data_IF_793545572189
#
_entry.id   IF_793545572189
#
_cell.length_a   1.000
_cell.length_b   1.000
_cell.length_c   1.000
_cell.angle_alpha   90.00
_cell.angle_beta   90.00
_cell.angle_gamma   90.00
#
_symmetry.space_group_name_H-M   'P 1'
#
loop_
_entity.id
_entity.type
_entity.pdbx_description
1 polymer ?
#
# COMPACT_ATOMS: atom_id res chain seq x y z
N UNK A 1 18.34 35.30 -8.03
CA UNK A 1 19.16 33.64 -8.53
C UNK A 1 18.04 32.98 -7.15
N UNK A 2 17.96 33.50 -6.56
CA UNK A 2 18.21 32.08 -4.86
C UNK A 2 16.48 32.03 -5.00
N UNK A 3 15.54 33.66 -5.30
CA UNK A 3 14.41 33.39 -5.06
C UNK A 3 13.72 32.90 -5.85
N UNK A 4 14.21 32.31 -7.44
CA UNK A 4 13.60 31.35 -8.39
C UNK A 4 13.99 30.09 -8.20
N UNK A 5 15.12 29.88 -7.24
CA UNK A 5 15.89 28.17 -7.17
C UNK A 5 14.73 27.82 -6.13
N UNK A 6 14.61 29.05 -5.12
CA UNK A 6 13.29 28.09 -3.41
C UNK A 6 12.16 27.80 -4.38
N UNK A 7 11.43 28.61 -4.86
CA UNK A 7 10.10 28.56 -6.04
C UNK A 7 10.23 26.94 -7.04
N UNK A 8 11.16 27.37 -7.34
CA UNK A 8 11.31 25.51 -8.19
C UNK A 8 11.67 24.33 -7.42
N UNK A 9 12.48 24.21 -6.06
CA UNK A 9 12.38 23.68 -4.73
C UNK A 9 11.41 23.43 -4.53
N UNK A 10 10.59 24.38 -4.80
CA UNK A 10 8.92 24.19 -4.06
C UNK A 10 7.64 23.33 -5.01
N UNK A 11 7.96 23.69 -6.13
CA UNK A 11 7.57 22.92 -7.27
C UNK A 11 8.05 21.90 -7.31
N UNK A 12 9.05 21.41 -7.19
CA UNK A 12 9.27 20.12 -7.01
C UNK A 12 9.61 18.84 -5.72
N UNK A 13 8.84 19.72 -4.57
CA UNK A 13 8.51 19.20 -3.41
C UNK A 13 6.92 18.65 -3.78
N UNK A 14 6.23 19.80 -4.22
CA UNK A 14 4.74 19.10 -4.61
C UNK A 14 4.62 18.16 -5.41
N UNK A 15 5.89 18.22 -6.78
CA UNK A 15 5.91 16.73 -7.35
C UNK A 15 6.46 15.59 -6.42
N UNK A 16 6.38 15.87 -5.67
CA UNK A 16 7.10 14.63 -4.93
C UNK A 16 8.27 14.24 -4.70
N UNK A 17 9.04 15.19 -5.84
CA UNK A 17 10.33 14.57 -5.92
C UNK A 17 11.36 15.51 -4.45
N UNK A 18 11.24 14.83 -4.07
CA UNK A 18 11.67 15.53 -2.51
C UNK A 18 13.20 15.54 -2.58
N UNK A 19 14.21 14.52 -2.87
CA UNK A 19 15.22 14.29 -2.92
C UNK A 19 16.24 15.61 -3.71
N UNK A 20 15.64 16.40 -4.57
CA UNK A 20 15.77 17.15 -5.49
C UNK A 20 15.48 18.54 -4.96
N UNK A 21 14.43 18.29 -4.29
CA UNK A 21 14.01 19.66 -3.42
C UNK A 21 15.09 19.59 -2.13
N UNK A 22 15.11 18.60 -1.53
CA UNK A 22 15.84 19.22 -0.37
C UNK A 22 17.35 19.60 -0.89
N UNK A 23 18.27 19.37 -2.02
CA UNK A 23 19.33 19.47 -2.30
C UNK A 23 18.95 20.92 -2.45
N UNK A 24 18.29 21.21 -3.42
CA UNK A 24 18.08 23.12 -3.84
C UNK A 24 17.73 23.61 -2.50
N UNK A 25 17.02 23.23 -1.88
CA UNK A 25 17.09 24.12 -0.46
C UNK A 25 18.50 24.42 0.60
N UNK A 26 18.95 22.91 0.83
CA UNK A 26 20.45 23.26 1.51
C UNK A 26 21.15 24.31 0.51
N UNK A 27 21.29 23.86 -0.76
CA UNK A 27 22.73 24.73 -1.55
C UNK A 27 22.66 25.73 -1.66
N UNK A 28 20.64 26.62 -1.50
CA UNK A 28 20.49 28.39 -1.10
C UNK A 28 20.71 28.84 0.51
N UNK A 29 20.42 27.89 0.94
CA UNK A 29 20.56 28.16 2.56
C UNK A 29 22.43 27.96 3.10
N UNK A 30 23.13 27.32 1.72
CA UNK A 30 24.40 27.32 2.23
C UNK A 30 25.01 28.31 1.97
N UNK A 31 24.38 29.05 0.77
CA UNK A 31 24.90 30.52 0.08
C UNK A 31 24.67 31.73 0.75
N UNK A 32 24.14 31.24 1.84
CA UNK A 32 23.96 32.87 3.16
C UNK A 32 23.23 33.59 2.63
N UNK A 33 22.02 33.68 1.56
CA UNK A 33 21.61 34.71 0.91
C UNK A 33 21.45 35.70 1.90
N UNK A 34 20.92 37.11 1.58
CA UNK A 34 21.12 38.43 2.37
C UNK A 34 19.38 38.86 2.79
N UNK A 35 18.81 37.89 1.58
CA UNK A 35 17.12 38.18 2.01
C UNK A 35 16.99 37.53 2.84
N UNK A 36 16.21 37.84 4.05
CA UNK A 36 15.24 37.31 5.51
C UNK A 36 14.37 36.60 4.84
N UNK A 37 13.41 37.12 3.81
CA UNK A 37 12.34 36.21 3.44
C UNK A 37 12.50 34.74 2.74
N UNK A 38 13.95 35.12 1.53
CA UNK A 38 14.24 33.69 1.28
C UNK A 38 14.82 32.68 2.42
N UNK A 39 15.42 33.24 3.36
CA UNK A 39 16.02 32.29 4.14
C UNK A 39 14.92 31.88 5.21
N UNK A 40 13.62 32.21 5.78
CA UNK A 40 12.70 32.26 6.00
C UNK A 40 11.68 30.81 5.17
N UNK A 41 11.04 31.29 4.02
CA UNK A 41 10.47 30.66 3.00
C UNK A 41 11.34 29.01 2.59
N UNK A 42 12.55 29.31 2.47
CA UNK A 42 13.39 27.95 2.23
C UNK A 42 13.53 27.00 3.52
N UNK A 43 14.04 27.69 4.81
CA UNK A 43 13.73 27.12 6.28
C UNK A 43 12.54 26.77 6.70
N UNK A 44 11.27 27.03 5.96
CA UNK A 44 10.17 26.62 6.39
C UNK A 44 9.77 25.61 5.47
N UNK A 45 10.41 25.19 4.11
CA UNK A 45 9.52 24.91 3.90
C UNK A 45 10.55 23.19 3.52
N UNK A 46 11.60 23.43 3.89
CA UNK A 46 13.28 22.07 4.66
C UNK A 46 12.37 21.50 5.92
N UNK A 47 11.83 22.45 6.46
CA UNK A 47 11.35 21.78 8.27
C UNK A 47 9.98 21.16 7.47
N UNK A 48 8.90 21.71 6.65
CA UNK A 48 8.21 20.29 6.20
C UNK A 48 8.42 19.20 5.35
N UNK A 49 9.89 19.14 5.11
CA UNK A 49 10.08 18.07 4.04
C UNK A 49 10.46 17.11 5.19
N UNK A 50 11.00 17.59 6.17
CA UNK A 50 11.47 16.50 7.27
C UNK A 50 10.53 16.03 8.13
N UNK A 51 9.36 16.34 7.83
CA UNK A 51 8.11 16.07 8.46
C UNK A 51 8.61 15.68 10.01
N UNK A 52 7.99 14.25 10.61
CA UNK A 52 8.43 13.98 11.57
C UNK A 52 9.73 12.92 12.01
N UNK A 53 10.51 13.24 10.93
CA UNK A 53 11.80 12.24 11.24
C UNK A 53 13.38 13.20 11.70
N UNK A 54 13.56 14.73 11.52
CA UNK A 54 14.28 15.72 12.16
C UNK A 54 14.03 16.44 12.69
N UNK A 55 13.07 16.46 14.12
CA UNK A 55 12.47 17.29 14.60
C UNK A 55 13.08 18.30 15.54
N UNK A 56 14.49 17.83 15.31
CA UNK A 56 15.85 19.00 16.24
C UNK A 56 15.76 19.85 14.71
N UNK A 57 16.42 19.86 13.81
CA UNK A 57 16.71 20.36 12.67
C UNK A 57 15.53 21.46 12.23
N UNK A 58 14.06 20.85 12.26
CA UNK A 58 12.95 21.50 11.91
C UNK A 58 12.71 22.40 12.70
N UNK A 59 12.98 22.42 14.25
CA UNK A 59 12.83 23.63 15.42
C UNK A 59 13.87 24.23 14.95
N UNK A 60 14.96 24.05 15.00
CA UNK A 60 15.97 25.19 14.10
C UNK A 60 15.32 26.26 13.01
N UNK A 61 15.16 25.20 11.82
CA UNK A 61 14.39 25.75 10.60
C UNK A 61 13.26 26.80 10.74
N UNK A 62 12.42 26.22 11.53
CA UNK A 62 11.38 27.22 11.91
C UNK A 62 11.30 28.50 13.26
N UNK A 63 12.35 28.13 13.86
CA UNK A 63 13.01 29.35 15.08
C UNK A 63 13.10 30.72 14.34
N UNK A 64 14.19 30.09 13.06
CA UNK A 64 14.61 30.94 12.05
C UNK A 64 13.75 32.06 11.41
N UNK A 65 12.69 30.95 10.86
CA UNK A 65 11.44 31.57 10.17
C UNK A 65 10.49 32.66 10.67
N UNK A 66 10.33 32.43 12.07
CA UNK A 66 9.54 32.81 12.97
C UNK A 66 9.83 33.72 13.91
N UNK A 67 11.14 34.62 13.75
CA UNK A 67 12.03 35.49 13.96
C UNK A 67 11.47 36.73 13.86
N UNK A 68 11.17 37.73 14.93
CA UNK A 68 10.97 39.26 14.77
C UNK A 68 11.11 39.83 13.95
N UNK A 69 12.84 39.82 13.09
CA UNK A 69 13.17 40.20 12.35
C UNK A 69 12.54 39.97 10.72
N UNK A 70 12.36 38.94 10.75
CA UNK A 70 11.60 38.02 9.33
C UNK A 70 10.31 38.11 9.65
N UNK A 71 9.65 38.14 10.44
CA UNK A 71 8.12 38.32 10.46
C UNK A 71 7.68 39.97 9.49
N UNK A 72 8.04 40.81 9.64
CA UNK A 72 7.75 42.30 8.36
C UNK A 72 8.03 41.70 7.11
N UNK A 73 8.89 40.90 6.83
CA UNK A 73 9.45 40.24 5.19
C UNK A 73 8.71 39.73 4.82
N UNK A 74 7.76 39.00 5.62
CA UNK A 74 6.54 37.93 5.02
C UNK A 74 5.47 38.48 4.75
N UNK A 75 4.47 38.43 3.72
CA UNK A 75 3.43 38.67 3.28
C UNK A 75 2.52 38.12 4.37
N UNK A 76 1.00 38.33 4.07
CA UNK A 76 -0.03 37.59 5.37
C UNK A 76 -0.07 36.36 5.14
N UNK A 77 -0.40 35.50 3.84
CA UNK A 77 -0.43 34.49 3.91
C UNK A 77 0.77 33.46 4.15
N UNK A 78 1.94 33.90 3.82
CA UNK A 78 2.96 33.31 3.93
C UNK A 78 3.33 33.05 5.75
N UNK A 79 2.91 34.64 6.46
CA UNK A 79 3.18 34.40 7.82
C UNK A 79 2.11 32.78 8.77
N UNK A 80 0.78 33.56 7.87
CA UNK A 80 0.41 32.23 7.93
C UNK A 80 0.85 30.70 8.65
N UNK A 81 1.46 30.60 7.18
CA UNK A 81 1.30 29.15 6.75
C UNK A 81 3.02 28.41 8.02
N UNK A 82 4.02 29.94 7.85
CA UNK A 82 4.90 29.86 8.58
C UNK A 82 4.40 29.47 10.50
N UNK A 83 3.22 30.05 10.61
CA UNK A 83 2.61 29.93 11.83
C UNK A 83 1.87 28.35 12.19
N UNK A 84 1.12 28.38 11.14
CA UNK A 84 0.33 26.56 11.43
C UNK A 84 1.96 25.46 11.32
N UNK A 85 2.46 25.72 10.12
CA UNK A 85 3.94 24.73 10.60
C UNK A 85 4.64 24.25 12.25
N UNK A 86 4.95 25.92 12.52
CA UNK A 86 5.28 26.21 14.25
C UNK A 86 4.32 25.44 14.84
N UNK A 87 3.03 25.91 14.48
CA UNK A 87 1.93 24.70 15.98
C UNK A 87 2.28 23.42 15.56
N UNK A 88 2.41 23.11 14.03
CA UNK A 88 1.80 21.34 14.09
C UNK A 88 3.54 20.95 14.54
N UNK A 89 4.88 21.73 14.65
CA UNK A 89 5.97 21.19 14.85
C UNK A 89 6.24 21.09 16.55
N UNK A 90 5.18 22.24 17.51
CA UNK A 90 4.70 21.53 18.62
C UNK A 90 4.18 20.99 19.24
N UNK A 91 3.06 20.62 18.13
CA UNK A 91 2.33 18.71 18.49
C UNK A 91 3.26 18.03 17.85
N UNK A 92 3.96 17.95 17.38
CA UNK A 92 5.36 17.01 16.97
C UNK A 92 5.83 16.30 17.85
N UNK A 93 6.03 17.54 19.11
CA UNK A 93 7.65 17.24 19.39
C UNK A 93 6.82 17.63 21.76
N UNK A 94 5.37 17.25 21.06
CA UNK A 94 4.88 17.19 22.73
C UNK A 94 4.55 18.49 23.38
N UNK A 95 4.86 19.55 22.71
CA UNK A 95 4.29 20.93 23.25
C UNK A 95 2.96 21.28 22.55
N UNK A 96 2.23 20.47 23.64
CA UNK A 96 0.95 21.15 23.49
C UNK A 96 0.50 22.40 23.87
N UNK A 97 0.44 22.89 24.38
CA UNK A 97 0.10 24.07 25.43
C UNK A 97 0.44 25.28 24.25
N UNK A 98 1.58 24.93 24.22
CA UNK A 98 2.69 25.90 23.06
C UNK A 98 1.82 25.74 21.75
N UNK A 99 1.59 25.02 21.39
CA UNK A 99 0.48 24.66 19.77
C UNK A 99 -0.91 24.98 20.27
N UNK A 100 -1.55 25.16 21.57
CA UNK A 100 -3.07 25.83 21.45
C UNK A 100 -2.94 26.79 21.64
N UNK A 101 -1.84 27.43 22.16
CA UNK A 101 -1.32 29.48 22.35
C UNK A 101 -1.84 29.92 20.83
N UNK A 102 -0.50 29.02 20.26
CA UNK A 102 -0.47 29.50 18.58
C UNK A 102 -1.86 29.21 17.52
N UNK A 103 -2.39 28.19 18.22
CA UNK A 103 -3.50 28.41 16.95
C UNK A 103 -4.15 29.34 17.46
N UNK A 104 -4.82 29.86 18.86
CA UNK A 104 -6.02 30.07 19.37
C UNK A 104 -5.89 31.90 19.06
N UNK A 105 -4.45 32.67 19.23
CA UNK A 105 -3.93 33.40 18.54
C UNK A 105 -4.18 33.78 17.30
N UNK A 106 -3.81 32.73 16.37
CA UNK A 106 -4.16 33.03 15.09
C UNK A 106 -6.12 32.63 14.81
N UNK A 107 -6.57 32.15 15.54
CA UNK A 107 -8.35 32.66 15.32
C UNK A 107 -8.49 33.64 15.69
N UNK A 108 -8.13 34.65 16.95
CA UNK A 108 -8.14 35.70 17.17
C UNK A 108 -8.06 37.09 15.93
N UNK A 109 -6.72 36.76 15.50
CA UNK A 109 -6.20 37.54 14.43
C UNK A 109 -7.23 37.47 13.09
N UNK A 110 -8.30 36.45 13.21
CA UNK A 110 -9.18 36.55 12.35
C UNK A 110 -8.33 36.09 10.85
N UNK A 111 -7.72 34.93 11.18
CA UNK A 111 -7.05 34.35 10.24
C UNK A 111 -7.75 33.30 9.32
N UNK A 112 -9.06 33.07 9.97
CA UNK A 112 -9.52 31.87 10.38
C UNK A 112 -10.43 31.36 8.56
N UNK A 113 -10.29 32.20 8.02
CA UNK A 113 -10.67 31.63 6.59
C UNK A 113 -10.49 30.22 5.93
N UNK A 114 -9.47 29.63 6.68
CA UNK A 114 -9.01 28.30 5.56
C UNK A 114 -8.96 27.08 7.11
N UNK A 115 -9.24 25.98 6.15
CA UNK A 115 -9.14 24.64 6.81
C UNK A 115 -7.97 23.92 7.84
N UNK A 116 -6.76 24.67 7.43
CA UNK A 116 -5.59 24.10 7.75
C UNK A 116 -5.48 24.61 9.69
N UNK A 117 -6.34 25.43 10.20
CA UNK A 117 -6.30 25.94 11.63
C UNK A 117 -6.91 25.32 12.48
N UNK A 118 -8.75 24.81 11.93
CA UNK A 118 -9.05 23.98 12.39
C UNK A 118 -8.83 22.05 12.37
N UNK A 119 -8.21 21.81 11.58
CA UNK A 119 -7.15 20.98 11.15
C UNK A 119 -6.19 20.86 12.36
N UNK A 120 -5.40 21.57 12.14
CA UNK A 120 -4.20 21.80 13.62
C UNK A 120 -5.01 21.47 15.05
N UNK A 121 -5.82 22.04 15.22
CA UNK A 121 -6.54 21.91 16.68
C UNK A 121 -7.20 20.64 16.84
N UNK A 122 -8.31 20.19 15.62
CA UNK A 122 -8.28 18.71 15.78
C UNK A 122 -7.25 17.89 16.03
N UNK A 123 -6.21 17.81 15.15
CA UNK A 123 -4.92 17.12 15.79
C UNK A 123 -4.08 17.17 16.85
N UNK A 124 -4.07 18.15 17.51
CA UNK A 124 -3.97 18.03 18.86
C UNK A 124 -5.04 17.87 19.72
N UNK A 125 -6.39 17.71 19.90
CA UNK A 125 -7.31 17.35 20.37
C UNK A 125 -7.21 15.17 20.49
N UNK A 126 -6.51 15.10 19.08
CA UNK A 126 -6.32 14.20 18.98
C UNK A 126 -5.28 13.33 19.16
N UNK A 127 -4.37 14.39 19.78
CA UNK A 127 -2.88 13.87 20.56
C UNK A 127 -2.62 13.93 21.89
N UNK A 128 -3.91 14.62 22.67
CA UNK A 128 -4.37 14.52 23.82
C UNK A 128 -4.99 13.92 24.56
N UNK A 129 -6.15 12.69 23.12
CA UNK A 129 -6.73 11.63 23.16
C UNK A 129 -8.21 11.81 23.22
N UNK A 130 -8.64 13.45 22.97
CA UNK A 130 -10.22 14.19 23.10
C UNK A 130 -10.76 13.72 21.81
N UNK A 131 -11.13 12.02 21.63
CA UNK A 131 -11.48 12.45 20.61
C UNK A 131 -13.03 12.98 20.40
N UNK A 132 -13.89 12.65 21.42
CA UNK A 132 -14.70 13.61 21.33
C UNK A 132 -15.14 15.31 21.21
N UNK A 133 -14.23 15.80 21.64
CA UNK A 133 -14.51 17.09 21.50
C UNK A 133 -13.40 17.36 19.87
N UNK A 134 -12.47 16.70 20.00
CA UNK A 134 -12.24 16.99 18.13
C UNK A 134 -13.25 16.59 17.22
N UNK A 135 -14.41 15.44 17.47
CA UNK A 135 -15.29 15.51 16.43
C UNK A 135 -16.20 16.60 16.89
N UNK A 136 -16.61 17.17 17.91
CA UNK A 136 -17.45 18.13 18.15
C UNK A 136 -17.25 19.34 17.47
N UNK A 137 -15.72 20.29 17.48
CA UNK A 137 -14.77 20.96 17.11
C UNK A 137 -14.86 21.16 15.53
N UNK A 138 -14.96 19.81 14.45
CA UNK A 138 -15.14 19.56 13.37
C UNK A 138 -16.14 19.65 12.45
N UNK A 139 -17.72 19.11 13.37
CA UNK A 139 -18.68 19.40 12.83
C UNK A 139 -19.17 20.42 13.42
N UNK A 140 -19.26 21.62 14.28
CA UNK A 140 -19.17 22.69 14.80
C UNK A 140 -18.66 23.70 13.23
N UNK A 141 -17.32 23.51 12.99
CA UNK A 141 -16.76 24.22 11.65
C UNK A 141 -17.39 23.50 10.15
N UNK A 142 -18.31 22.67 10.14
CA UNK A 142 -18.08 22.29 8.85
C UNK A 142 -19.92 22.76 8.91
N UNK A 143 -20.62 22.77 9.77
CA UNK A 143 -21.83 22.99 9.97
C UNK A 143 -21.96 24.92 10.16
N UNK A 144 -21.22 25.79 10.21
CA UNK A 144 -20.80 26.95 10.24
C UNK A 144 -20.87 27.38 8.32
N UNK A 145 -20.29 26.42 7.84
CA UNK A 145 -20.14 26.68 6.60
C UNK A 145 -21.20 26.56 5.79
N UNK A 146 -21.91 28.05 5.39
CA UNK A 146 -23.25 27.78 5.00
C UNK A 146 -23.15 27.83 3.27
N UNK A 147 -21.94 27.81 2.44
CA UNK A 147 -21.12 28.09 1.36
C UNK A 147 -20.82 27.07 0.62
N UNK A 148 -20.82 25.85 1.51
CA UNK A 148 -19.94 24.65 0.92
C UNK A 148 -18.40 24.47 0.55
N UNK A 149 -17.97 26.06 1.04
CA UNK A 149 -16.14 25.99 0.85
C UNK A 149 -15.19 25.07 1.43
N UNK A 150 -15.56 24.49 2.35
CA UNK A 150 -14.70 23.63 2.96
C UNK A 150 -14.65 22.45 2.30
N UNK A 151 -13.36 22.03 2.54
CA UNK A 151 -12.31 21.01 1.52
C UNK A 151 -12.87 19.89 2.18
N UNK A 152 -12.95 18.58 1.02
CA UNK A 152 -12.72 17.48 0.78
C UNK A 152 -12.51 17.12 1.86
N UNK A 153 -10.89 17.48 2.54
CA UNK A 153 -10.21 16.95 3.79
C UNK A 153 -10.84 16.84 4.71
N UNK A 154 -11.66 17.88 5.48
CA UNK A 154 -12.11 18.36 6.04
C UNK A 154 -13.00 17.15 6.50
N UNK A 155 -14.01 17.52 5.74
CA UNK A 155 -15.04 16.17 5.76
C UNK A 155 -14.71 15.03 5.68
N UNK A 156 -13.72 14.32 5.15
CA UNK A 156 -13.24 12.88 5.34
C UNK A 156 -12.65 12.94 6.65
N UNK A 157 -11.53 14.31 7.27
CA UNK A 157 -11.45 14.03 8.29
C UNK A 157 -12.25 13.33 9.62
N UNK A 158 -13.08 14.45 9.32
CA UNK A 158 -15.20 14.22 10.42
C UNK A 158 -15.10 12.46 10.20
N UNK A 159 -15.69 12.26 8.75
CA UNK A 159 -15.69 10.73 8.92
C UNK A 159 -14.31 9.43 9.46
N UNK A 160 -13.20 10.35 9.42
CA UNK A 160 -12.25 9.66 9.74
C UNK A 160 -12.18 9.48 11.48
N UNK A 161 -12.48 10.95 12.25
CA UNK A 161 -12.88 10.43 13.60
C UNK A 161 -14.12 9.59 13.99
N UNK A 162 -15.35 9.91 13.41
CA UNK A 162 -16.24 8.99 13.38
C UNK A 162 -16.08 7.71 13.64
N UNK A 163 -15.45 7.04 12.89
CA UNK A 163 -14.89 5.69 12.47
C UNK A 163 -14.06 5.22 13.74
N UNK A 164 -13.07 6.16 14.19
CA UNK A 164 -12.20 6.28 15.03
C UNK A 164 -12.93 5.85 16.36
N UNK A 165 -14.08 6.67 16.62
CA UNK A 165 -15.30 6.67 18.11
C UNK A 165 -16.28 5.09 17.52
N UNK A 166 -15.92 4.42 16.17
CA UNK A 166 -16.67 3.19 16.36
C UNK A 166 -18.44 3.71 15.83
N UNK A 167 -18.37 4.75 15.50
CA UNK A 167 -19.85 5.41 15.32
C UNK A 167 -19.39 5.16 13.39
N UNK A 168 -19.88 3.84 13.06
CA UNK A 168 -20.32 3.76 11.74
C UNK A 168 -21.27 4.08 10.91
N UNK A 169 -22.17 3.62 11.65
CA UNK A 169 -23.32 4.50 10.95
C UNK A 169 -23.74 5.58 10.53
N UNK A 170 -23.10 6.54 11.73
CA UNK A 170 -22.69 8.18 11.42
C UNK A 170 -22.24 8.53 10.12
N UNK A 171 -21.30 7.56 10.24
CA UNK A 171 -19.95 8.08 9.33
C UNK A 171 -20.68 7.88 7.83
N UNK A 172 -21.37 6.92 7.52
CA UNK A 172 -22.56 6.41 6.61
C UNK A 172 -22.79 7.26 5.91
N UNK A 173 -24.34 7.57 6.98
CA UNK A 173 -25.46 8.80 6.87
C UNK A 173 -24.77 9.97 6.53
N UNK A 174 -23.83 10.52 7.14
CA UNK A 174 -22.80 11.52 7.03
C UNK A 174 -22.13 11.95 5.75
N UNK A 175 -21.65 10.51 4.93
CA UNK A 175 -21.59 10.02 3.23
C UNK A 175 -22.43 10.30 2.42
N UNK A 176 -23.53 10.03 3.08
CA UNK A 176 -24.65 9.76 1.82
C UNK A 176 -25.23 11.09 1.41
N UNK A 177 -25.48 11.71 2.94
CA UNK A 177 -25.99 13.21 3.13
C UNK A 177 -25.70 14.27 1.73
N UNK A 178 -24.34 14.19 1.24
CA UNK A 178 -23.91 14.81 -0.01
C UNK A 178 -23.61 13.97 -1.01
N UNK A 179 -24.67 14.96 -1.76
CA UNK A 179 -24.76 13.96 -3.26
C UNK A 179 -24.02 14.65 -4.07
N UNK A 180 -23.12 15.40 -3.94
CA UNK A 180 -21.95 15.32 -4.37
C UNK A 180 -20.39 14.75 -4.49
N UNK A 181 -20.72 13.93 -3.17
CA UNK A 181 -19.61 12.65 -2.80
C UNK A 181 -19.78 11.29 -3.20
N UNK A 182 -21.35 11.12 -3.55
CA UNK A 182 -21.49 9.70 -3.65
C UNK A 182 -21.59 9.84 -5.34
N UNK A 183 -21.21 10.25 -6.37
CA UNK A 183 -20.65 10.55 -7.42
C UNK A 183 -18.81 9.58 -7.91
N UNK A 184 -18.20 10.40 -6.74
CA UNK A 184 -16.97 10.37 -6.71
C UNK A 184 -16.66 9.23 -6.22
N UNK A 185 -16.22 7.90 -7.17
CA UNK A 185 -15.92 6.10 -6.94
C UNK A 185 -14.96 5.91 -5.57
N UNK A 186 -14.41 6.93 -5.51
CA UNK A 186 -13.40 6.36 -4.27
C UNK A 186 -14.07 6.32 -2.49
N UNK A 187 -15.48 7.48 -2.81
CA UNK A 187 -16.48 7.66 -1.63
C UNK A 187 -17.39 6.69 -1.82
N UNK A 188 -17.55 6.48 -3.01
CA UNK A 188 -18.79 5.00 -3.23
C UNK A 188 -18.01 3.65 -2.76
N UNK A 189 -16.89 3.45 -3.00
CA UNK A 189 -16.70 2.03 -2.49
C UNK A 189 -15.98 2.27 -1.31
N UNK A 190 -15.61 3.19 -0.33
CA UNK A 190 -15.69 3.60 1.05
C UNK A 190 -16.82 2.86 1.63
N UNK A 191 -18.30 3.66 1.35
CA UNK A 191 -19.52 3.01 2.00
C UNK A 191 -19.67 1.79 1.32
N UNK A 192 -19.39 1.31 0.40
CA UNK A 192 -19.86 -0.02 0.12
C UNK A 192 -18.76 -0.96 1.14
N UNK A 193 -17.54 -0.58 1.49
CA UNK A 193 -16.74 -1.42 2.44
C UNK A 193 -17.01 -1.15 3.93
N UNK A 194 -17.25 -0.29 4.28
CA UNK A 194 -18.47 0.31 5.78
C UNK A 194 -19.80 -0.49 5.70
N UNK A 195 -20.91 -0.19 4.78
CA UNK A 195 -21.48 -1.23 4.74
C UNK A 195 -21.25 -3.05 4.83
N UNK A 196 -20.21 -3.70 3.87
CA UNK A 196 -20.25 -4.52 4.02
C UNK A 196 -19.17 -4.90 5.62
N UNK A 197 -18.63 -4.16 6.11
CA UNK A 197 -17.95 -4.38 7.80
C UNK A 197 -19.49 -4.15 8.70
N UNK A 198 -20.33 -3.31 8.49
CA UNK A 198 -21.77 -3.57 9.42
C UNK A 198 -22.97 -4.77 8.43
N UNK A 199 -22.31 -5.69 7.93
CA UNK A 199 -23.36 -6.94 7.24
C UNK A 199 -24.10 -6.00 6.34
N UNK A 200 -24.50 -5.15 5.84
CA UNK A 200 -25.77 -4.63 5.25
C UNK A 200 -25.18 -5.26 3.83
N UNK A 201 -25.57 -5.71 3.33
CA UNK A 201 -25.06 -6.40 1.66
C UNK A 201 -26.52 -5.49 0.95
N UNK A 202 -27.48 -5.35 1.47
CA UNK A 202 -28.60 -4.41 0.89
C UNK A 202 -28.20 -2.61 0.60
N UNK A 203 -27.84 -2.34 1.60
CA UNK A 203 -27.73 -0.84 1.90
C UNK A 203 -26.24 -0.91 0.55
N UNK A 204 -25.42 -1.40 0.94
CA UNK A 204 -23.94 -1.30 -0.05
C UNK A 204 -24.21 -1.81 -1.63
N UNK A 205 -25.84 -2.60 -1.62
CA UNK A 205 -25.88 -2.75 -3.22
C UNK A 205 -27.04 -1.31 -3.59
N UNK A 206 -27.64 -0.75 -2.88
CA UNK A 206 -28.49 0.35 -2.68
C UNK A 206 -27.05 1.54 -3.57
N UNK A 207 -26.66 2.01 -2.59
CA UNK A 207 -25.39 2.92 -2.40
C UNK A 207 -24.68 3.12 -3.96
N UNK A 208 -24.27 1.57 -4.34
CA UNK A 208 -24.00 0.96 -5.71
C UNK A 208 -24.99 1.26 -6.93
N UNK A 209 -26.27 1.32 -7.00
CA UNK A 209 -27.24 1.60 -8.13
C UNK A 209 -27.46 2.78 -7.78
N UNK A 210 -27.42 3.96 -6.72
CA UNK A 210 -27.73 4.88 -6.68
C UNK A 210 -26.64 6.03 -7.16
N UNK A 211 -25.30 5.30 -7.27
CA UNK A 211 -24.22 6.01 -7.51
C UNK A 211 -24.07 5.86 -9.05
N UNK A 212 -24.31 4.77 -9.99
CA UNK A 212 -24.52 4.42 -10.87
C UNK A 212 -25.47 5.44 -11.78
N UNK A 213 -26.56 5.27 -11.30
CA UNK A 213 -27.96 5.79 -11.85
C UNK A 213 -27.78 7.45 -11.91
N UNK A 214 -27.08 8.09 -10.63
CA UNK A 214 -26.61 9.44 -10.55
C UNK A 214 -25.66 9.83 -11.58
N UNK A 215 -24.56 9.14 -11.67
CA UNK A 215 -23.43 9.35 -12.44
C UNK A 215 -24.31 8.91 -14.21
N UNK A 216 -25.01 8.23 -14.41
CA UNK A 216 -25.55 7.79 -16.11
C UNK A 216 -26.36 9.23 -16.25
N UNK A 217 -27.30 9.95 -15.11
CA UNK A 217 -28.04 10.42 -15.71
C UNK A 217 -26.91 12.42 -15.80
N UNK A 218 -25.89 12.20 -14.77
CA UNK A 218 -24.78 13.72 -15.06
C UNK A 218 -23.86 13.62 -16.16
N UNK A 219 -23.95 12.53 -16.95
CA UNK A 219 -23.23 12.38 -18.30
C UNK A 219 -23.83 11.74 -19.21
N UNK A 220 -25.16 12.20 -19.51
CA UNK A 220 -26.81 12.32 -20.07
C UNK A 220 -26.61 13.86 -20.29
N UNK A 221 -27.28 14.37 -19.35
CA UNK A 221 -27.07 16.03 -19.43
C UNK A 221 -25.50 16.42 -19.57
N UNK A 222 -24.37 16.22 -19.64
CA UNK A 222 -22.94 16.63 -19.91
C UNK A 222 -22.59 16.26 -21.01
N UNK A 223 -23.12 15.65 -21.65
CA UNK A 223 -23.27 14.77 -23.15
C UNK A 223 -22.08 14.23 -23.38
N UNK A 224 -20.84 13.65 -21.85
CA UNK A 224 -20.06 12.87 -22.03
C UNK A 224 -20.15 11.38 -21.40
N UNK A 225 -19.53 10.13 -22.32
CA UNK A 225 -19.26 8.85 -21.35
C UNK A 225 -18.31 9.05 -20.86
N UNK A 226 -18.34 9.29 -19.35
CA UNK A 226 -17.23 9.15 -18.71
C UNK A 226 -16.61 7.53 -18.30
N UNK A 227 -15.37 7.37 -17.98
CA UNK A 227 -14.35 6.27 -17.79
C UNK A 227 -15.30 6.10 -16.28
N UNK A 228 -15.39 6.70 -15.47
CA UNK A 228 -15.94 7.07 -14.19
C UNK A 228 -17.04 5.81 -13.91
N UNK A 229 -17.68 6.16 -15.25
CA UNK A 229 -19.38 5.37 -15.11
C UNK A 229 -19.15 4.01 -15.92
N UNK A 230 -18.41 3.84 -16.59
CA UNK A 230 -18.37 2.59 -16.93
C UNK A 230 -17.33 1.43 -15.69
N UNK A 231 -16.82 2.24 -15.44
CA UNK A 231 -15.97 1.44 -13.93
C UNK A 231 -16.63 1.11 -12.87
N UNK A 232 -17.97 2.40 -12.67
CA UNK A 232 -18.64 1.93 -11.28
C UNK A 232 -19.99 1.00 -11.53
N UNK A 233 -20.49 1.04 -13.35
CA UNK A 233 -21.22 -0.24 -13.79
C UNK A 233 -20.39 -1.64 -13.41
N UNK A 234 -18.98 -1.24 -14.05
CA UNK A 234 -18.40 -2.69 -13.82
C UNK A 234 -18.56 -3.35 -12.52
N UNK A 235 -17.86 -2.35 -12.01
CA UNK A 235 -17.70 -2.93 -9.97
C UNK A 235 -19.49 -3.37 -9.52
N UNK A 236 -20.40 -2.61 -9.67
CA UNK A 236 -21.62 -2.85 -9.49
C UNK A 236 -21.95 -4.30 -10.38
N UNK A 237 -21.79 -4.52 -11.14
CA UNK A 237 -21.90 -6.17 -11.52
C UNK A 237 -21.14 -7.32 -11.17
N UNK A 238 -20.18 -6.75 -10.88
CA UNK A 238 -19.27 -8.33 -9.96
C UNK A 238 -19.87 -7.81 -8.85
N UNK A 239 -20.31 -6.86 -7.89
CA UNK A 239 -20.87 -6.99 -6.66
C UNK A 239 -22.51 -7.49 -6.85
N UNK A 240 -23.17 -7.16 -7.72
CA UNK A 240 -24.91 -7.32 -7.97
C UNK A 240 -24.28 -9.24 -7.91
N UNK A 241 -23.45 -9.74 -8.66
CA UNK A 241 -23.48 -11.12 -8.97
C UNK A 241 -23.12 -11.89 -8.03
N UNK A 242 -22.31 -11.57 -7.26
CA UNK A 242 -21.93 -12.05 -6.00
C UNK A 242 -23.10 -12.43 -4.89
N UNK A 243 -24.05 -11.04 -4.83
CA UNK A 243 -25.33 -11.32 -4.03
C UNK A 243 -26.86 -12.14 -5.00
N UNK A 244 -26.22 -12.62 -6.12
CA UNK A 244 -27.11 -13.42 -6.76
C UNK A 244 -28.30 -12.49 -7.42
N UNK A 245 -27.90 -11.23 -8.04
CA UNK A 245 -29.05 -10.42 -8.23
C UNK A 245 -28.99 -10.26 -9.58
N UNK A 246 -29.57 -11.00 -10.48
CA UNK A 246 -29.53 -11.20 -11.79
C UNK A 246 -29.79 -10.49 -12.93
N UNK A 247 -31.00 -9.66 -12.26
CA UNK A 247 -31.77 -8.92 -12.98
C UNK A 247 -31.11 -7.43 -13.39
N UNK A 248 -30.78 -7.14 -11.77
CA UNK A 248 -29.83 -5.87 -12.23
C UNK A 248 -28.62 -5.80 -12.71
N UNK A 249 -28.27 -6.84 -12.88
CA UNK A 249 -26.85 -7.40 -13.62
C UNK A 249 -27.10 -7.24 -14.91
N UNK A 250 -28.33 -7.63 -15.47
CA UNK A 250 -28.62 -7.80 -17.04
C UNK A 250 -29.15 -6.34 -17.32
N UNK A 251 -29.79 -5.66 -16.86
CA UNK A 251 -29.86 -3.83 -16.88
C UNK A 251 -28.29 -3.69 -16.74
N UNK A 252 -27.73 -3.46 -16.19
CA UNK A 252 -26.41 -2.86 -16.39
C UNK A 252 -25.88 -3.10 -17.22
N UNK A 253 -25.32 -4.78 -17.39
CA UNK A 253 -24.79 -4.88 -19.20
C UNK A 253 -25.24 -4.54 -20.21
N UNK A 254 -26.24 -4.10 -20.16
CA UNK A 254 -27.64 -3.65 -20.99
C UNK A 254 -26.86 -1.91 -21.53
N UNK A 255 -27.21 -1.17 -20.43
CA UNK A 255 -26.40 0.00 -20.32
C UNK A 255 -24.67 -0.19 -20.89
N UNK A 256 -24.29 -1.00 -19.74
CA UNK A 256 -22.88 -1.09 -20.57
C UNK A 256 -22.30 -1.42 -22.06
N UNK A 257 -23.16 -2.54 -22.56
CA UNK A 257 -23.21 -2.44 -23.87
C UNK A 257 -23.61 -1.04 -25.15
N UNK A 258 -24.50 -0.89 -24.38
CA UNK A 258 -25.07 0.84 -25.14
C UNK A 258 -24.00 1.54 -25.30
N UNK A 259 -23.10 1.75 -24.26
CA UNK A 259 -22.39 2.54 -23.71
C UNK A 259 -20.97 2.50 -24.85
N UNK A 260 -20.84 0.80 -24.89
CA UNK A 260 -19.50 0.00 -25.62
C UNK A 260 -19.92 -0.77 -26.49
N UNK A 261 -20.78 -0.67 -27.72
CA UNK A 261 -21.03 -1.72 -28.39
C UNK A 261 -20.19 -2.91 -29.18
N UNK A 262 -18.66 -2.57 -28.76
CA UNK A 262 -18.01 -3.39 -29.92
C UNK A 262 -16.88 -4.24 -28.38
N UNK A 263 -17.56 -3.91 -27.30
CA UNK A 263 -16.89 -5.04 -26.27
C UNK A 263 -17.51 -6.03 -26.37
N UNK A 264 -16.70 -6.85 -26.76
CA UNK A 264 -17.08 -8.35 -27.50
C UNK A 264 -17.51 -9.16 -25.37
N UNK A 265 -16.61 -8.87 -24.58
CA UNK A 265 -16.49 -9.72 -23.03
C UNK A 265 -17.80 -8.69 -22.66
N UNK A 266 -18.45 -7.96 -22.48
CA UNK A 266 -19.40 -7.14 -21.96
C UNK A 266 -20.70 -7.77 -22.56
N UNK A 267 -21.14 -8.12 -24.16
CA UNK A 267 -21.69 -9.14 -24.91
C UNK A 267 -21.75 -10.63 -24.10
N UNK A 268 -20.78 -10.89 -24.46
CA UNK A 268 -20.64 -12.27 -24.03
C UNK A 268 -21.27 -12.76 -22.67
N UNK A 269 -20.67 -11.86 -21.35
CA UNK A 269 -21.53 -12.01 -19.92
C UNK A 269 -22.90 -11.25 -20.39
N UNK A 270 -23.64 -10.55 -21.22
CA UNK A 270 -25.07 -10.35 -21.40
C UNK A 270 -25.92 -11.55 -21.57
N UNK A 271 -25.60 -12.19 -22.82
CA UNK A 271 -25.53 -13.36 -23.38
C UNK A 271 -25.61 -14.52 -22.27
N UNK A 272 -24.84 -14.87 -21.41
CA UNK A 272 -24.59 -15.61 -20.53
C UNK A 272 -26.05 -15.51 -19.69
N UNK A 273 -25.96 -13.97 -18.76
CA UNK A 273 -26.88 -13.78 -17.98
C UNK A 273 -28.24 -13.78 -18.60
N UNK A 274 -28.72 -13.13 -20.49
CA UNK A 274 -29.88 -13.37 -20.90
C UNK A 274 -29.88 -15.27 -21.36
N UNK A 275 -29.39 -16.01 -21.13
CA UNK A 275 -29.61 -17.39 -21.19
C UNK A 275 -30.27 -17.84 -20.26
N UNK A 276 -30.20 -17.20 -18.97
CA UNK A 276 -30.72 -17.92 -17.82
C UNK A 276 -32.17 -17.08 -17.61
N UNK A 277 -32.40 -15.95 -18.10
CA UNK A 277 -33.86 -15.08 -17.94
C UNK A 277 -34.52 -14.99 -19.24
N UNK A 278 -34.07 -14.92 -20.30
CA UNK A 278 -34.65 -15.25 -21.77
C UNK A 278 -33.91 -15.69 -22.94
N UNK A 279 -34.35 -16.44 -23.29
CA UNK A 279 -33.16 -17.44 -24.33
C UNK A 279 -33.40 -17.19 -25.77
N UNK A 280 -34.75 -16.36 -26.30
CA UNK A 280 -34.81 -15.96 -27.46
C UNK A 280 -33.73 -14.69 -27.52
N UNK A 281 -33.80 -13.47 -27.02
CA UNK A 281 -32.84 -12.61 -26.76
C UNK A 281 -31.48 -12.70 -27.28
N UNK A 282 -30.92 -13.96 -26.10
CA UNK A 282 -29.23 -14.68 -26.32
C UNK A 282 -29.15 -14.68 -27.79
N UNK A 283 -30.11 -15.05 -28.12
CA UNK A 283 -29.79 -15.94 -29.53
C UNK A 283 -29.84 -15.15 -30.58
N UNK A 284 -30.41 -13.92 -30.28
CA UNK A 284 -30.44 -12.58 -30.76
C UNK A 284 -29.29 -11.77 -30.50
N UNK A 285 -28.67 -11.57 -29.49
CA UNK A 285 -27.37 -11.11 -29.42
C UNK A 285 -26.33 -12.56 -29.75
N UNK A 286 -26.31 -13.30 -29.93
CA UNK A 286 -25.45 -14.30 -29.99
C UNK A 286 -24.81 -14.46 -31.56
N UNK A 287 -25.55 -13.78 -32.71
CA UNK A 287 -25.31 -13.57 -33.90
C UNK A 287 -24.49 -12.25 -34.05
N UNK A 288 -24.12 -11.57 -32.68
CA UNK A 288 -23.18 -10.30 -33.42
C UNK A 288 -22.15 -10.81 -32.40
N UNK A 289 -21.83 -12.17 -32.19
CA UNK A 289 -20.33 -12.21 -31.61
C UNK A 289 -19.59 -13.09 -32.96
N UNK A 290 -18.22 -11.90 -33.00
CA UNK A 290 -17.77 -12.69 -33.65
C UNK A 290 -17.08 -14.21 -33.83
N UNK A 291 -17.18 -14.93 -35.03
CA UNK A 291 -16.50 -16.05 -35.18
C UNK A 291 -15.60 -16.51 -35.28
N UNK A 292 -15.42 -17.72 -34.61
CA UNK A 292 -14.41 -18.79 -34.09
C UNK A 292 -13.12 -18.49 -35.05
N UNK A 293 -13.69 -18.20 -36.52
CA UNK A 293 -12.17 -18.11 -37.10
C UNK A 293 -11.60 -16.96 -37.00
N UNK A 294 -12.16 -15.90 -37.00
CA UNK A 294 -11.90 -14.27 -36.93
C UNK A 294 -11.20 -14.31 -34.90
N UNK A 295 -11.65 -15.04 -34.55
CA UNK A 295 -10.97 -14.69 -33.09
C UNK A 295 -9.83 -15.64 -33.12
N UNK A 296 -9.84 -16.40 -34.05
CA UNK A 296 -8.10 -17.55 -33.90
C UNK A 296 -7.17 -16.59 -35.44
N UNK A 297 -8.22 -15.39 -36.15
CA UNK A 297 -6.67 -14.99 -36.69
C UNK A 297 -5.89 -14.30 -36.09
N UNK A 298 -4.56 -14.82 -36.55
CA UNK A 298 -3.31 -14.32 -35.66
C UNK A 298 -2.74 -14.86 -34.57
N UNK A 299 -3.36 -15.51 -34.01
CA UNK A 299 -3.03 -17.14 -32.90
C UNK A 299 -2.07 -17.95 -33.38
N UNK A 300 -0.95 -18.16 -33.71
CA UNK A 300 -0.11 -18.60 -33.78
C UNK A 300 -0.19 -19.59 -32.79
N UNK A 301 -0.90 -20.96 -33.21
CA UNK A 301 -0.73 -22.62 -32.89
C UNK A 301 0.47 -23.37 -32.06
N UNK A 302 1.31 -23.00 -32.95
CA UNK A 302 2.53 -23.88 -32.64
C UNK A 302 3.78 -23.32 -31.97
N UNK A 303 3.18 -21.71 -32.07
CA UNK A 303 4.23 -21.16 -31.03
C UNK A 303 3.78 -21.20 -29.52
N UNK A 304 1.74 -20.91 -29.16
CA UNK A 304 1.51 -21.09 -28.05
C UNK A 304 1.67 -22.95 -27.92
N UNK A 305 1.45 -23.88 -28.31
CA UNK A 305 2.16 -25.32 -27.74
C UNK A 305 3.99 -25.31 -27.71
N UNK A 306 4.59 -24.49 -28.25
CA UNK A 306 5.58 -24.17 -27.45
C UNK A 306 6.49 -23.48 -26.35
N UNK A 307 5.43 -22.66 -26.28
CA UNK A 307 5.60 -21.82 -25.17
C UNK A 307 5.05 -22.27 -23.83
N UNK A 308 3.90 -23.14 -23.65
CA UNK A 308 3.45 -24.10 -22.68
C UNK A 308 4.70 -25.06 -22.04
N UNK A 309 5.02 -25.80 -23.10
CA UNK A 309 6.41 -26.28 -23.09
C UNK A 309 7.32 -26.16 -21.69
N UNK A 310 7.70 -24.42 -21.96
CA UNK A 310 8.53 -23.81 -21.67
C UNK A 310 8.66 -22.92 -19.88
N UNK A 311 7.33 -23.27 -19.13
CA UNK A 311 6.93 -22.71 -18.14
C UNK A 311 7.62 -23.84 -17.16
N UNK A 312 9.33 -23.04 -16.80
CA UNK A 312 10.26 -23.49 -15.96
C UNK A 312 10.77 -23.28 -16.32
N UNK A 313 11.75 -22.09 -15.88
CA UNK A 313 12.97 -21.50 -16.13
C UNK A 313 13.68 -21.66 -14.87
N UNK A 314 14.41 -23.06 -15.03
CA UNK A 314 15.82 -23.26 -14.81
C UNK A 314 16.72 -22.35 -14.91
N UNK A 315 17.03 -21.65 -13.43
CA UNK A 315 17.95 -20.68 -13.57
C UNK A 315 19.56 -21.22 -13.70
N UNK A 316 19.64 -20.93 -15.66
CA UNK A 316 21.03 -21.42 -15.88
C UNK A 316 21.66 -19.64 -15.65
N UNK A 317 22.54 -19.97 -15.04
CA UNK A 317 23.68 -19.06 -14.57
C UNK A 317 24.18 -18.53 -15.77
N UNK A 318 23.85 -17.56 -16.71
CA UNK A 318 24.87 -16.71 -17.70
C UNK A 318 26.53 -16.48 -16.62
N UNK A 319 27.59 -16.96 -16.92
CA UNK A 319 28.52 -16.37 -16.73
C UNK A 319 28.62 -15.37 -18.04
N UNK A 320 29.17 -14.68 -17.94
CA UNK A 320 29.46 -13.48 -18.87
C UNK A 320 30.61 -14.13 -19.28
N UNK A 321 31.53 -14.50 -20.58
CA UNK A 321 32.38 -14.32 -21.20
C UNK A 321 32.68 -12.82 -22.01
N UNK A 322 32.93 -11.82 -21.18
CA UNK A 322 33.75 -11.17 -21.84
C UNK A 322 34.95 -11.08 -23.37
N UNK A 323 34.48 -10.84 -24.14
CA UNK A 323 35.41 -10.82 -25.57
C UNK A 323 34.88 -9.44 -25.86
N UNK A 324 36.22 -8.31 -25.97
CA UNK A 324 36.59 -7.15 -26.01
C UNK A 324 36.97 -7.02 -27.94
N UNK A 325 36.56 -6.06 -28.41
CA UNK A 325 37.60 -5.13 -29.48
C UNK A 325 36.39 -5.60 -30.68
N UNK A 326 36.16 -4.68 -31.90
CA UNK A 326 36.27 -3.41 -32.00
C UNK A 326 35.79 -3.21 -33.01
N UNK A 327 34.89 -2.07 -32.70
CA UNK A 327 35.12 -0.61 -34.26
C UNK A 327 34.44 -1.12 -35.64
N UNK A 328 33.02 -0.03 -35.55
CA UNK A 328 32.03 0.23 -36.57
C UNK A 328 31.74 -0.25 -37.86
N UNK A 329 30.29 0.72 -37.66
CA UNK A 329 29.78 1.27 -39.03
C UNK A 329 29.04 0.12 -40.39
N UNK A 330 27.77 0.05 -40.09
CA UNK A 330 26.63 0.68 -40.99
C UNK A 330 27.07 -0.02 -42.51
N UNK A 331 26.57 -0.58 -43.53
CA UNK A 331 25.34 -0.76 -44.47
C UNK A 331 24.95 -1.39 -44.73
N UNK A 332 23.31 -1.48 -45.13
CA UNK A 332 22.54 -1.77 -46.41
C UNK A 332 22.48 -3.08 -46.67
N UNK A 333 21.01 -4.00 -46.26
CA UNK A 333 20.51 -4.70 -47.34
C UNK A 333 21.08 -5.65 -48.13
N UNK A 334 20.88 -7.07 -48.01
CA UNK A 334 20.90 -7.84 -49.10
C UNK A 334 19.92 -9.24 -48.51
N UNK A 335 18.71 -9.73 -49.23
CA UNK A 335 18.08 -10.96 -48.76
C UNK A 335 18.79 -11.85 -49.36
N UNK A 336 19.40 -13.03 -48.73
CA UNK A 336 19.45 -14.42 -49.58
C UNK A 336 19.15 -15.02 -47.98
N UNK A 337 18.43 -16.11 -48.64
CA UNK A 337 17.64 -17.55 -48.04
C UNK A 337 19.29 -18.41 -47.66
N UNK A 338 19.64 -18.03 -46.11
CA UNK A 338 20.59 -18.98 -45.73
C UNK A 338 18.98 -20.13 -44.66
N UNK A 339 19.22 -20.97 -45.13
CA UNK A 339 18.34 -22.26 -43.99
C UNK A 339 19.31 -22.61 -43.16
N UNK A 340 19.22 -21.74 -41.63
CA UNK A 340 19.98 -22.48 -40.37
C UNK A 340 19.52 -23.92 -40.06
N UNK A 341 20.24 -24.32 -40.93
CA UNK A 341 20.04 -26.12 -40.35
C UNK A 341 20.86 -26.61 -39.26
N UNK A 342 19.72 -26.39 -37.85
CA UNK A 342 19.88 -26.89 -36.41
C UNK A 342 20.81 -27.98 -36.36
N UNK A 343 22.26 -28.01 -36.05
CA UNK A 343 22.88 -29.47 -35.81
C UNK A 343 22.06 -30.35 -34.76
N UNK A 344 21.33 -30.99 -35.00
CA UNK A 344 20.62 -32.36 -34.51
C UNK A 344 22.21 -32.73 -33.49
N UNK A 345 21.97 -32.82 -32.33
CA UNK A 345 22.62 -33.35 -31.35
C UNK A 345 22.68 -34.68 -31.54
N UNK A 346 23.07 -35.53 -31.97
CA UNK A 346 23.27 -37.34 -32.40
C UNK A 346 23.11 -37.52 -30.75
N UNK A 347 21.62 -38.09 -30.67
CA UNK A 347 21.42 -38.93 -28.99
C UNK A 347 22.65 -39.64 -28.97
N UNK A 348 23.19 -40.23 -28.04
CA UNK A 348 24.53 -41.10 -27.66
C UNK A 348 23.14 -42.09 -27.41
N UNK A 349 23.72 -43.60 -27.82
CA UNK A 349 22.90 -44.99 -27.52
C UNK A 349 23.04 -44.89 -26.46
N UNK A 350 22.49 -45.80 -25.78
CA UNK A 350 21.51 -45.79 -24.40
C UNK A 350 23.16 -46.72 -23.96
N UNK A 351 24.62 -46.68 -23.46
CA UNK A 351 25.66 -47.68 -22.91
C UNK A 351 24.77 -49.04 -22.32
N UNK A 352 24.47 -49.76 -22.76
CA UNK A 352 24.44 -51.31 -21.74
C UNK A 352 25.13 -51.76 -20.93
N UNK A 353 24.96 -51.90 -19.60
CA UNK A 353 26.14 -52.20 -18.57
C UNK A 353 26.97 -53.58 -19.17
N UNK A 354 28.08 -53.07 -18.78
CA UNK A 354 29.19 -53.90 -19.09
C UNK A 354 28.68 -55.52 -18.84
N UNK A 355 27.90 -55.95 -18.89
CA UNK A 355 27.42 -57.84 -18.34
C UNK A 355 26.23 -57.84 -18.97
N UNK A 356 25.37 -57.18 -19.84
CA UNK A 356 24.13 -57.46 -20.25
C UNK A 356 23.91 -58.88 -20.65
N UNK A 357 23.02 -59.42 -20.32
CA UNK A 357 22.53 -60.88 -20.71
C UNK A 357 21.37 -60.57 -21.44
N UNK A 358 21.50 -61.14 -22.89
CA UNK A 358 20.06 -60.57 -23.34
C UNK A 358 18.51 -61.67 -22.86
N UNK A 359 18.53 -62.75 -21.83
CA UNK A 359 17.87 -63.87 -21.58
C UNK A 359 17.48 -63.10 -20.47
N UNK A 360 18.41 -62.31 -19.71
CA UNK A 360 17.47 -61.89 -18.53
C UNK A 360 16.22 -61.34 -18.39
N UNK A 361 15.68 -61.03 -18.26
CA UNK A 361 14.25 -60.02 -18.32
C UNK A 361 14.63 -58.99 -17.27
N UNK A 362 14.32 -57.70 -17.56
CA UNK A 362 14.67 -56.75 -16.53
C UNK A 362 13.75 -56.88 -15.38
N UNK A 363 14.29 -56.14 -14.04
CA UNK A 363 13.69 -55.98 -12.94
C UNK A 363 12.43 -55.54 -13.21
N UNK A 364 11.29 -56.12 -12.52
CA UNK A 364 9.60 -55.63 -13.17
C UNK A 364 9.44 -53.92 -11.95
N UNK A 365 10.40 -54.36 -10.54
CA UNK A 365 10.17 -52.84 -9.76
C UNK A 365 11.28 -51.61 -10.53
N UNK A 366 11.78 -51.75 -11.52
CA UNK A 366 12.74 -51.46 -11.46
C UNK A 366 12.49 -49.64 -11.74
N UNK A 367 11.16 -49.31 -12.53
CA UNK A 367 10.19 -47.88 -12.32
C UNK A 367 10.17 -47.45 -10.30
N UNK A 368 10.04 -48.11 -9.62
CA UNK A 368 9.82 -47.69 -8.54
C UNK A 368 11.20 -46.98 -8.31
N UNK A 369 10.67 -45.73 -7.13
CA UNK A 369 11.67 -45.74 -5.83
C UNK A 369 12.35 -46.69 -5.36
N UNK A 370 13.71 -46.64 -5.17
CA UNK A 370 14.84 -47.86 -4.73
C UNK A 370 13.89 -47.63 -3.27
N UNK A 371 13.42 -46.94 -2.54
CA UNK A 371 13.20 -47.55 -1.05
C UNK A 371 11.59 -48.13 -0.90
N UNK A 372 10.97 -48.47 -2.31
CA UNK A 372 9.61 -48.98 -2.37
C UNK A 372 9.75 -50.79 -3.00
N UNK A 373 11.45 -51.13 -3.34
CA UNK A 373 11.15 -52.06 -4.11
C UNK A 373 11.23 -53.36 -3.17
N UNK A 374 10.89 -54.36 -3.52
CA UNK A 374 10.98 -55.82 -2.95
C UNK A 374 11.82 -56.27 -2.02
N UNK A 375 12.87 -55.76 -3.00
CA UNK A 375 14.82 -56.02 -2.36
C UNK A 375 15.11 -54.92 -1.69
N UNK A 376 14.20 -54.28 -1.20
CA UNK A 376 15.05 -52.69 -0.21
C UNK A 376 15.45 -53.01 1.00
N UNK A 377 16.43 -53.94 1.48
CA UNK A 377 16.98 -53.85 2.87
C UNK A 377 16.95 -52.51 3.13
N UNK A 378 16.38 -51.75 3.79
CA UNK A 378 17.01 -50.49 4.28
C UNK A 378 18.50 -50.56 4.99
N UNK A 379 18.87 -49.48 5.50
CA UNK A 379 20.52 -48.90 5.68
C UNK A 379 20.06 -49.98 7.22
N UNK A 380 20.73 -51.02 7.57
CA UNK A 380 21.22 -52.07 8.45
C UNK A 380 21.25 -51.44 9.81
N UNK A 381 21.22 -51.17 10.73
CA UNK A 381 21.32 -50.36 11.75
C UNK A 381 22.45 -51.85 12.10
N UNK A 382 23.42 -51.47 12.91
CA UNK A 382 24.52 -52.23 13.28
C UNK A 382 23.74 -52.42 15.11
N UNK A 383 23.63 -54.07 14.97
CA UNK A 383 22.91 -54.26 16.20
C UNK A 383 24.63 -55.65 16.58
N UNK A 384 24.89 -54.80 17.96
CA UNK A 384 25.33 -55.66 19.00
C UNK A 384 26.68 -54.77 19.41
N UNK A 385 26.76 -54.94 20.98
CA UNK A 385 27.62 -55.05 22.01
C UNK A 385 27.06 -54.57 22.95
N UNK A 386 26.19 -55.49 24.03
CA UNK A 386 26.25 -55.44 25.32
C UNK A 386 25.52 -54.23 25.90
N UNK A 387 24.19 -55.02 26.65
CA UNK A 387 23.68 -54.71 27.57
C UNK A 387 24.47 -54.58 29.27
N UNK A 388 24.64 -53.93 29.65
CA UNK A 388 24.13 -53.50 31.23
C UNK A 388 24.67 -51.83 31.42
N UNK A 389 23.63 -51.17 32.12
CA UNK A 389 24.34 -50.21 33.18
C UNK A 389 24.05 -48.70 32.80
N UNK A 390 22.99 -47.89 32.89
CA UNK A 390 22.05 -47.41 34.22
C UNK A 390 22.44 -46.11 34.34
N UNK A 391 21.51 -45.61 34.93
CA UNK A 391 21.63 -43.93 35.37
C UNK A 391 21.03 -43.12 34.34
N UNK A 392 20.02 -42.61 34.22
CA UNK A 392 19.14 -42.60 35.06
C UNK A 392 18.20 -41.54 34.70
N UNK A 393 16.75 -41.94 35.47
CA UNK A 393 15.74 -40.77 35.66
C UNK A 393 14.61 -40.04 35.11
N UNK A 394 13.81 -40.00 34.68
CA UNK A 394 12.76 -41.06 35.61
C UNK A 394 11.35 -40.30 34.94
N UNK A 395 10.32 -41.08 34.81
CA UNK A 395 8.51 -40.90 34.77
C UNK A 395 8.25 -40.37 33.41
N UNK A 396 8.03 -41.25 32.19
CA UNK A 396 7.52 -42.05 32.07
C UNK A 396 5.35 -41.49 32.22
N UNK A 397 5.21 -41.73 31.06
CA UNK A 397 4.01 -42.76 30.89
C UNK A 397 3.05 -42.09 31.51
N UNK A 398 1.58 -42.83 30.42
CA UNK A 398 1.56 -43.37 29.63
C UNK A 398 -0.37 -42.77 28.92
N UNK A 399 -0.50 -43.06 27.48
CA UNK A 399 -1.02 -44.58 27.20
C UNK A 399 -2.50 -44.05 27.96
N UNK A 400 -3.39 -44.00 26.70
CA UNK A 400 -3.87 -44.70 25.26
C UNK A 400 -5.10 -44.25 24.64
N UNK A 401 -5.38 -44.62 23.08
CA UNK A 401 -6.37 -45.01 22.64
C UNK A 401 -8.09 -45.62 23.13
N UNK A 402 -8.92 -44.81 21.90
CA UNK A 402 -8.82 -44.78 20.82
C UNK A 402 -10.48 -44.03 20.63
N UNK A 403 -10.27 -44.33 18.84
CA UNK A 403 -11.81 -43.75 18.26
C UNK A 403 -12.67 -43.22 18.77
N UNK A 404 -13.52 -42.31 17.66
CA UNK A 404 -14.61 -42.80 17.09
C UNK A 404 -14.96 -41.31 16.35
N UNK A 405 -15.29 -41.14 15.30
CA UNK A 405 -16.04 -40.25 14.30
C UNK A 405 -17.35 -39.64 14.52
N UNK A 406 -18.15 -38.67 14.69
CA UNK A 406 -19.29 -37.95 14.04
C UNK A 406 -19.56 -36.45 14.56
N UNK A 407 -19.87 -35.78 13.53
CA UNK A 407 -20.03 -34.20 13.40
C UNK A 407 -20.99 -33.69 14.58
N UNK A 408 -20.32 -32.60 14.75
CA UNK A 408 -21.71 -31.56 15.09
C UNK A 408 -20.72 -30.17 15.70
N UNK A 409 -21.47 -28.83 14.90
CA UNK A 409 -21.61 -27.51 15.54
C UNK A 409 -20.66 -26.55 16.84
N UNK A 410 -20.47 -25.70 16.18
CA UNK A 410 -20.58 -23.82 16.90
C UNK A 410 -19.73 -23.96 17.95
N UNK A 411 -19.95 -22.47 18.07
CA UNK A 411 -19.60 -21.78 19.06
C UNK A 411 -18.17 -21.79 19.64
N UNK A 412 -17.15 -20.58 19.95
CA UNK A 412 -17.38 -19.20 20.03
C UNK A 412 -16.11 -18.56 20.52
N UNK A 413 -16.14 -17.65 21.00
CA UNK A 413 -15.14 -16.72 21.96
C UNK A 413 -13.74 -17.06 22.52
N UNK A 414 -12.75 -16.15 22.10
CA UNK A 414 -12.34 -15.29 23.03
C UNK A 414 -11.25 -15.86 23.90
N UNK A 415 -9.71 -15.78 23.88
CA UNK A 415 -8.39 -15.52 24.46
C UNK A 415 -7.98 -13.99 24.99
N UNK A 416 -8.93 -13.82 26.36
CA UNK A 416 -8.13 -12.51 27.16
C UNK A 416 -7.31 -13.02 27.92
N UNK A 417 -6.08 -11.92 27.32
CA UNK A 417 -5.07 -12.18 28.72
C UNK A 417 -4.44 -11.88 30.18
N UNK A 418 -4.20 -12.53 30.62
CA UNK A 418 -3.73 -12.42 32.25
C UNK A 418 -3.69 -11.16 32.82
N UNK A 419 -3.77 -10.33 33.38
CA UNK A 419 -2.93 -9.32 34.34
C UNK A 419 -2.97 -9.79 35.49
N UNK A 420 -1.55 -9.58 36.13
CA UNK A 420 -2.11 -10.10 37.82
C UNK A 420 -1.14 -8.34 38.58
N UNK A 421 -2.18 -8.20 39.72
CA UNK A 421 -2.20 -7.33 40.28
C UNK A 421 -0.72 -6.64 40.90
N UNK A 422 -0.88 -5.47 41.77
CA UNK A 422 -0.41 -4.61 42.39
C UNK A 422 -0.12 -5.02 44.06
N UNK A 423 0.43 -4.98 45.09
CA UNK A 423 0.20 -4.44 46.20
C UNK A 423 1.70 -4.43 47.20
N UNK A 424 1.83 -3.52 48.36
CA UNK A 424 2.55 -2.63 48.26
C UNK A 424 3.65 -2.58 49.70
N UNK A 425 4.98 -1.52 49.41
CA UNK A 425 5.07 -0.28 50.41
C UNK A 425 5.53 -0.93 51.56
N UNK A 426 6.77 -0.04 52.16
CA UNK A 426 6.98 0.84 52.92
C UNK A 426 8.81 1.13 53.46
N UNK A 427 8.89 2.30 53.27
CA UNK A 427 9.68 3.05 54.37
C UNK A 427 11.04 3.19 54.38
N UNK A 428 11.66 4.19 53.98
CA UNK A 428 12.64 5.07 55.03
C UNK A 428 14.49 5.31 54.27
N UNK A 429 14.65 6.51 54.27
CA UNK A 429 16.11 6.73 54.87
C UNK A 429 16.93 7.03 54.13
N UNK A 430 17.02 8.56 53.33
CA UNK A 430 18.39 9.48 53.77
C UNK A 430 19.91 8.83 53.88
N UNK A 431 20.72 9.05 53.14
CA UNK A 431 21.99 10.04 52.95
C UNK A 431 23.15 9.93 52.44
N UNK A 432 23.80 10.80 52.00
CA UNK A 432 25.50 11.07 51.47
C UNK A 432 25.74 10.81 50.46
N UNK A 433 26.06 11.77 49.76
CA UNK A 433 26.81 12.14 48.87
C UNK A 433 28.44 11.46 49.02
N UNK A 434 29.65 11.60 48.09
CA UNK A 434 30.15 11.90 47.85
C UNK A 434 30.42 12.33 46.03
N UNK A 435 31.02 13.15 45.92
CA UNK A 435 31.79 13.20 44.30
C UNK A 435 33.19 13.94 44.65
N UNK A 436 34.14 13.97 43.48
CA UNK A 436 34.91 13.18 42.38
C UNK A 436 35.92 13.44 42.79
N UNK A 437 37.38 12.74 41.88
CA UNK A 437 38.75 13.38 41.97
C UNK A 437 38.71 12.15 39.63
N UNK A 438 39.39 13.50 38.90
CA UNK A 438 39.64 12.59 37.71
C UNK A 438 40.94 12.20 37.15
N UNK A 439 40.94 11.36 36.48
CA UNK A 439 42.39 11.41 35.83
C UNK A 439 42.69 12.35 34.83
N UNK A 440 43.98 12.72 34.29
CA UNK A 440 44.74 13.53 33.45
C UNK A 440 44.48 13.25 32.59
N UNK A 441 44.41 14.67 31.35
CA UNK A 441 44.13 14.54 29.77
C UNK A 441 45.62 13.95 28.96
N UNK A 442 45.16 13.70 27.57
CA UNK A 442 45.78 13.35 26.32
C UNK A 442 45.47 14.35 25.80
N UNK A 443 46.63 15.05 25.53
CA UNK A 443 47.21 15.72 24.43
C UNK A 443 48.83 16.49 24.20
N UNK A 444 49.70 16.65 23.34
CA UNK A 444 49.76 16.33 21.82
C UNK A 444 50.79 16.82 21.45
N UNK A 445 52.15 16.04 20.52
CA UNK A 445 53.23 16.60 19.43
C UNK A 445 53.81 17.82 20.27
N UNK A 446 55.31 16.97 19.62
CA UNK A 446 56.58 17.60 19.68
C UNK A 446 57.36 16.68 19.14
N UNK A 447 58.30 16.65 18.13
CA UNK A 447 59.19 15.58 17.93
C UNK A 447 59.58 16.68 16.58
N UNK A 448 61.24 17.32 17.05
CA UNK A 448 62.09 17.37 16.33
C UNK A 448 63.81 17.68 16.92
N UNK A 449 64.49 16.96 17.14
CA UNK A 449 66.31 17.41 16.79
C UNK A 449 66.90 18.58 17.24
N UNK A 450 67.88 18.05 18.39
CA UNK A 450 69.21 17.87 18.27
C UNK A 450 69.95 18.39 17.71
N UNK A 451 71.21 18.50 18.86
CA UNK A 451 72.17 19.42 18.76
C UNK A 451 73.14 18.61 18.53
N UNK A 452 74.21 19.11 17.63
CA UNK A 452 75.25 19.01 17.85
C UNK A 452 76.32 19.86 16.99
#
# INVERSE_FOLDING_TARGET
>A
MFFALVQLAYCLQQQDKNVEALTLYNDVLKSKPTDLAIIAVASNNLAVLNRDQNLFDSRKRIKVATAPETEPKLNAFQKKIVQVNEALLAIHTGQHETARRILDNMVEKNANTDDSIPLAKVSLLMKEKKLSEATQLLQEFIESDKQRRISLYCRLTYVQLLLSQGKVHQACDYLRSDDELLVKPGIVATLVTLYNYLEDSKSAAQVLNEAVDRLYNLDRTKGKNSRALAYLIKQNIIYQEKQGNGKRVTEMLEILHKLYPNDTNTLSKLIVHYLKSDPERANLLAQKLPSIKQLAEGIDVDMLESTFGKRVPKAEKTIEKIKVGDSSSTTTTTVTTATTKQKKKRKRKAHLPKKYDPLSKPDPERWLPLRERSYYRGKRGKRGKQAAVGKGTQGAVGSDQSATTTITTSTGAQRSMPSSKTTPGASGSTSTQPKPTPPPGKSAAAKRKGRR
#
